data_IF_192269363043
#
_entry.id   IF_192269363043
#
_cell.length_a   1.000
_cell.length_b   1.000
_cell.length_c   1.000
_cell.angle_alpha   90.00
_cell.angle_beta   90.00
_cell.angle_gamma   90.00
#
_symmetry.space_group_name_H-M   'P 1'
#
loop_
_entity.id
_entity.type
_entity.pdbx_description
1 polymer ?
#
# COMPACT_ATOMS: atom_id res chain seq x y z
N UNK A 1 1.23 -8.92 -25.35
CA UNK A 1 1.93 -9.14 -23.78
C UNK A 1 0.51 -10.46 -23.42
N UNK A 2 0.87 -11.56 -23.72
CA UNK A 2 -0.08 -12.28 -22.38
C UNK A 2 0.59 -12.36 -20.90
N UNK A 3 0.14 -11.73 -20.18
CA UNK A 3 0.11 -11.82 -18.43
C UNK A 3 -0.51 -12.93 -17.93
N UNK A 4 1.06 -13.72 -17.62
CA UNK A 4 1.06 -14.61 -16.93
C UNK A 4 0.33 -15.15 -15.78
N UNK A 5 -0.24 -16.55 -16.00
CA UNK A 5 -0.80 -16.68 -14.50
C UNK A 5 -0.15 -16.41 -13.05
N UNK A 6 1.11 -16.85 -13.44
CA UNK A 6 1.77 -16.64 -12.13
C UNK A 6 2.34 -15.29 -11.80
N UNK A 7 2.40 -14.06 -12.78
CA UNK A 7 2.30 -12.71 -12.76
C UNK A 7 0.94 -11.91 -11.76
N UNK A 8 -0.32 -12.50 -12.16
CA UNK A 8 -1.10 -12.28 -11.50
C UNK A 8 -1.13 -12.76 -10.06
N UNK A 9 -1.16 -13.88 -9.82
CA UNK A 9 -0.91 -14.15 -8.30
C UNK A 9 0.09 -13.43 -7.80
N UNK A 10 1.07 -12.93 -7.83
CA UNK A 10 2.06 -12.20 -7.31
C UNK A 10 1.87 -10.91 -7.44
N UNK A 11 1.01 -10.31 -8.28
CA UNK A 11 0.41 -8.61 -7.97
C UNK A 11 -0.42 -9.15 -7.28
N UNK A 12 -1.07 -10.28 -7.05
CA UNK A 12 -2.52 -10.27 -5.81
C UNK A 12 -1.99 -10.94 -4.32
N UNK A 13 -0.17 -11.18 -4.48
CA UNK A 13 -0.07 -11.86 -2.66
C UNK A 13 0.88 -10.19 -2.36
N UNK A 14 1.36 -8.96 -3.55
CA UNK A 14 2.27 -8.39 -3.08
C UNK A 14 1.73 -7.13 -3.20
N UNK A 15 0.12 -6.73 -3.93
CA UNK A 15 -0.40 -5.59 -3.71
C UNK A 15 -1.51 -5.84 -3.17
N UNK A 16 -2.18 -6.98 -2.97
CA UNK A 16 -3.29 -7.92 -2.24
C UNK A 16 -3.30 -7.44 -1.14
N UNK A 17 -2.15 -8.69 -1.03
CA UNK A 17 -1.90 -8.85 0.73
C UNK A 17 -1.57 -7.60 1.50
N UNK A 18 -0.89 -6.91 1.44
CA UNK A 18 -1.10 -5.48 2.39
C UNK A 18 -2.64 -5.17 3.16
N UNK A 19 -3.52 -5.27 1.90
CA UNK A 19 -4.80 -4.56 2.31
C UNK A 19 -5.67 -6.34 2.98
N UNK A 20 -5.66 -7.46 2.51
CA UNK A 20 -6.13 -8.64 3.01
C UNK A 20 -5.76 -8.61 4.26
N UNK A 21 -4.42 -8.71 4.83
CA UNK A 21 -4.16 -8.75 6.07
C UNK A 21 -5.03 -8.19 7.23
N UNK A 22 -4.89 -6.93 7.28
CA UNK A 22 -5.65 -5.91 7.93
C UNK A 22 -7.46 -5.81 7.97
N UNK A 23 -7.80 -6.47 6.90
CA UNK A 23 -8.98 -6.55 6.56
C UNK A 23 -9.71 -7.49 7.09
N UNK A 24 -9.01 -8.78 7.01
CA UNK A 24 -9.18 -10.29 7.66
C UNK A 24 -9.29 -10.16 9.04
N UNK A 25 -8.41 -9.12 9.61
CA UNK A 25 -8.06 -8.32 10.80
C UNK A 25 -9.19 -7.36 11.82
N UNK A 26 -10.10 -7.26 10.91
CA UNK A 26 -10.48 -5.99 11.60
C UNK A 26 -9.77 -4.06 11.86
N UNK A 27 -8.52 -4.73 11.47
CA UNK A 27 -7.68 -3.66 11.42
C UNK A 27 -8.06 -2.50 10.47
N UNK A 28 -9.39 -1.34 11.04
CA UNK A 28 -9.94 -0.65 10.30
C UNK A 28 -8.78 0.23 9.96
N UNK A 29 -8.04 1.01 10.72
CA UNK A 29 -7.12 2.41 10.70
C UNK A 29 -5.87 1.98 9.64
N UNK A 30 -5.49 0.61 9.70
CA UNK A 30 -4.24 0.01 9.28
C UNK A 30 -4.92 -0.30 7.78
N UNK A 31 -6.44 -0.46 7.12
CA UNK A 31 -6.85 -1.08 6.10
C UNK A 31 -6.53 0.57 5.46
N UNK A 32 -6.83 1.64 5.94
CA UNK A 32 -7.78 2.93 5.31
C UNK A 32 -5.75 3.56 5.37
N UNK A 33 -4.57 2.88 6.03
CA UNK A 33 -3.64 3.42 5.65
C UNK A 33 -2.92 3.28 4.53
N UNK A 34 -2.99 1.53 4.44
CA UNK A 34 -2.60 1.38 3.41
C UNK A 34 -3.01 1.50 2.07
N UNK A 35 -4.85 1.97 1.85
CA UNK A 35 -5.19 2.03 0.80
C UNK A 35 -5.24 3.36 0.82
N UNK A 36 -5.02 4.48 1.63
CA UNK A 36 -4.36 6.04 1.28
C UNK A 36 -3.16 5.85 0.90
N UNK A 37 -2.25 4.71 0.97
CA UNK A 37 -0.92 4.74 0.54
C UNK A 37 -1.03 4.19 -0.80
N UNK A 38 -2.00 3.58 -1.24
CA UNK A 38 -2.07 3.35 -2.53
C UNK A 38 -2.57 4.17 -3.80
N UNK A 39 -3.45 5.28 -3.39
CA UNK A 39 -4.18 6.11 -3.71
C UNK A 39 -2.91 7.17 -4.12
N UNK A 40 -1.96 7.66 -2.90
CA UNK A 40 -0.80 8.11 -3.18
C UNK A 40 0.14 7.79 -4.20
N UNK A 41 0.58 6.43 -4.15
CA UNK A 41 1.40 5.64 -4.60
C UNK A 41 1.05 6.06 -6.06
N UNK A 42 -0.44 5.71 -6.46
CA UNK A 42 -1.14 5.97 -8.27
C UNK A 42 -0.44 7.46 -8.60
N UNK A 43 -1.25 8.34 -7.60
CA UNK A 43 -0.90 9.60 -7.47
C UNK A 43 0.34 10.18 -8.55
N UNK A 44 1.39 9.32 -7.16
CA UNK A 44 2.40 9.87 -7.86
C UNK A 44 3.27 9.17 -9.24
N UNK A 45 2.45 8.35 -9.35
CA UNK A 45 2.87 7.37 -10.77
C UNK A 45 2.19 8.21 -11.83
N UNK A 46 1.04 8.75 -11.91
CA UNK A 46 0.49 9.82 -12.44
C UNK A 46 1.00 11.06 -12.76
N UNK A 47 1.65 11.86 -11.67
CA UNK A 47 2.83 12.58 -11.74
C UNK A 47 3.82 12.89 -12.46
N UNK A 48 4.40 11.33 -12.34
CA UNK A 48 5.49 11.27 -13.03
C UNK A 48 5.49 10.57 -14.71
N UNK A 49 4.30 10.39 -15.10
CA UNK A 49 3.85 9.78 -16.20
C UNK A 49 3.59 11.31 -17.12
N UNK A 50 3.14 12.32 -16.30
CA UNK A 50 3.08 13.89 -16.78
C UNK A 50 3.89 14.33 -16.92
N UNK A 51 4.94 14.06 -15.94
CA UNK A 51 6.47 14.87 -15.97
C UNK A 51 7.59 14.66 -16.36
N UNK A 52 7.64 13.23 -16.43
CA UNK A 52 9.18 12.53 -16.99
C UNK A 52 9.07 11.57 -18.15
N UNK A 53 10.43 11.61 -18.23
CA UNK A 53 10.48 10.79 -19.93
C UNK A 53 10.45 9.33 -19.51
N UNK A 54 9.76 8.50 -20.44
CA UNK A 54 9.21 7.25 -20.16
C UNK A 54 9.73 6.28 -19.36
N UNK A 55 11.39 6.42 -19.61
CA UNK A 55 12.40 5.36 -19.13
C UNK A 55 12.59 5.58 -17.62
N UNK A 56 12.54 7.26 -17.65
CA UNK A 56 12.50 7.37 -16.13
C UNK A 56 11.19 6.89 -15.32
N UNK A 57 9.82 7.39 -15.78
CA UNK A 57 8.44 6.80 -15.30
C UNK A 57 8.74 5.00 -14.77
N UNK A 58 9.17 4.64 -15.89
CA UNK A 58 9.02 3.10 -15.52
C UNK A 58 9.82 2.37 -14.87
N UNK A 59 11.05 3.15 -14.60
CA UNK A 59 12.03 2.72 -13.60
C UNK A 59 12.33 3.36 -12.22
N UNK A 60 11.56 4.58 -12.02
CA UNK A 60 11.14 4.98 -10.84
C UNK A 60 10.20 4.63 -10.32
N UNK A 61 8.64 4.68 -11.09
CA UNK A 61 7.70 3.85 -10.42
C UNK A 61 7.56 2.62 -10.07
N UNK A 62 8.45 1.92 -10.74
CA UNK A 62 8.44 0.31 -10.82
C UNK A 62 9.49 -0.19 -9.76
N UNK A 63 10.49 0.43 -9.57
CA UNK A 63 11.55 -0.17 -8.34
C UNK A 63 11.00 -0.07 -6.79
N UNK A 64 10.08 1.28 -6.82
CA UNK A 64 9.79 2.11 -5.64
C UNK A 64 8.60 1.44 -5.05
N UNK A 65 7.82 0.57 -5.64
CA UNK A 65 6.46 0.04 -5.46
C UNK A 65 6.93 -1.07 -4.28
N UNK A 66 7.77 -1.88 -3.91
CA UNK A 66 7.72 -2.97 -2.96
C UNK A 66 8.44 -2.07 -1.45
N UNK A 67 9.46 -1.46 -1.93
CA UNK A 67 9.71 -0.62 -0.28
C UNK A 67 8.74 0.36 -0.10
N UNK A 68 7.99 1.12 -0.64
CA UNK A 68 6.47 1.76 -0.91
C UNK A 68 5.91 1.01 0.04
N UNK A 69 5.24 -0.14 -0.78
CA UNK A 69 4.73 -0.90 0.20
C UNK A 69 4.70 -1.61 1.64
N UNK A 70 5.93 -2.02 1.73
CA UNK A 70 6.35 -2.27 2.90
C UNK A 70 6.25 -1.15 3.99
N UNK A 71 6.59 0.02 3.09
CA UNK A 71 6.58 1.12 4.71
C UNK A 71 5.14 1.83 5.47
N UNK A 72 4.22 1.78 4.10
CA UNK A 72 3.01 1.95 4.59
C UNK A 72 2.56 1.19 5.23
N UNK A 73 2.91 -0.13 4.90
CA UNK A 73 2.65 -1.26 5.74
C UNK A 73 2.83 -1.13 7.07
N UNK A 74 3.62 -0.87 7.67
CA UNK A 74 4.55 -0.64 8.91
C UNK A 74 3.73 0.53 9.61
N UNK A 75 3.84 1.80 8.83
CA UNK A 75 2.90 2.93 9.51
C UNK A 75 1.68 2.60 9.64
N UNK A 76 1.30 1.96 9.19
CA UNK A 76 -0.40 1.44 8.98
C UNK A 76 -0.53 0.07 10.44
N UNK A 77 0.49 -0.59 10.48
CA UNK A 77 0.62 -1.08 12.02
C UNK A 77 0.37 -0.34 12.85
N UNK A 78 1.30 0.78 12.94
CA UNK A 78 1.70 1.73 14.48
C UNK A 78 0.73 2.48 14.37
N UNK A 79 -0.19 3.07 13.14
CA UNK A 79 -1.52 3.98 13.49
C UNK A 79 -2.33 3.33 13.84
N UNK A 80 -2.82 1.96 13.23
CA UNK A 80 -3.67 0.84 14.07
C UNK A 80 -3.28 0.54 16.18
N UNK A 81 -2.03 0.46 15.65
CA UNK A 81 -1.60 -0.01 17.61
C UNK A 81 -2.47 1.13 18.13
N UNK A 82 -2.32 2.77 17.99
CA UNK A 82 -1.83 4.25 18.15
C UNK A 82 -3.82 4.06 18.41
N UNK A 83 -4.62 4.02 17.37
CA UNK A 83 -6.41 3.46 17.64
C UNK A 83 -6.74 2.90 18.79
N UNK A 84 -6.12 1.49 18.87
CA UNK A 84 -6.38 1.00 19.95
C UNK A 84 -6.10 1.25 21.43
N UNK A 85 -5.10 1.70 21.53
CA UNK A 85 -4.64 2.66 22.85
C UNK A 85 -5.87 3.10 23.04
N UNK A 86 -6.50 4.10 22.01
CA UNK A 86 -7.21 5.55 22.29
C UNK A 86 -8.26 4.69 22.75
N UNK A 87 -8.89 3.93 22.02
CA UNK A 87 -9.83 3.59 22.26
C UNK A 87 -10.15 2.29 23.62
N UNK A 88 -9.34 2.12 24.29
CA UNK A 88 -9.01 1.54 25.69
C UNK A 88 -9.08 2.51 26.41
N UNK A 89 -8.19 3.62 25.87
CA UNK A 89 -8.16 4.85 26.96
C UNK A 89 -10.22 5.24 27.71
N UNK A 90 -10.42 5.44 26.25
CA UNK A 90 -12.01 5.97 26.46
C UNK A 90 -13.04 5.04 27.12
N UNK A 91 -12.84 3.91 26.99
CA UNK A 91 -13.80 2.83 27.53
C UNK A 91 -13.30 2.47 28.99
N UNK A 92 -11.89 2.97 30.24
CA UNK A 92 -11.79 2.72 31.18
C UNK A 92 -12.79 4.33 32.43
#
# INVERSE_FOLDING_TARGET
MSVSFSEIIMLLIFVGGPILYPLLKKKWAWCLTVLLGYVLYGLWGFYLHATSDITEYGTGYGMFIIPYIIVITIIGKFLQRASEKTEKSEKQ
#
